data_IF_691596504730
#
_entry.id   IF_691596504730
#
_cell.length_a   1.000
_cell.length_b   1.000
_cell.length_c   1.000
_cell.angle_alpha   90.00
_cell.angle_beta   90.00
_cell.angle_gamma   90.00
#
_symmetry.space_group_name_H-M   'P 1'
#
loop_
_entity.id
_entity.type
_entity.pdbx_description
1 polymer ?
#
# COMPACT_ATOMS: atom_id res chain seq x y z
N UNK A 1 -28.36 66.52 -17.40
CA UNK A 1 -29.59 66.91 -15.98
C UNK A 1 -29.80 66.19 -15.22
N UNK A 2 -29.50 66.96 -14.15
CA UNK A 2 -30.50 67.22 -13.36
C UNK A 2 -30.82 66.70 -12.54
N UNK A 3 -31.54 65.95 -11.14
CA UNK A 3 -31.62 66.90 -10.30
C UNK A 3 -31.12 65.77 -8.97
N UNK A 4 -30.68 66.09 -7.84
CA UNK A 4 -31.02 66.65 -6.40
C UNK A 4 -32.49 65.49 -5.59
N UNK A 5 -32.28 65.70 -4.28
CA UNK A 5 -32.07 66.40 -3.15
C UNK A 5 -32.52 65.31 -2.31
N UNK A 6 -32.63 65.18 -1.25
CA UNK A 6 -32.91 65.71 -0.06
C UNK A 6 -32.62 65.43 1.31
N UNK A 7 -31.55 66.28 2.41
CA UNK A 7 -31.18 65.66 4.09
C UNK A 7 -32.63 65.69 4.24
N UNK A 8 -32.34 65.03 5.50
CA UNK A 8 -32.82 64.70 6.67
C UNK A 8 -32.13 64.60 8.30
N UNK A 9 -31.33 65.51 8.68
CA UNK A 9 -31.03 65.42 10.21
C UNK A 9 -32.53 65.13 11.09
N UNK A 10 -31.53 64.35 12.32
CA UNK A 10 -32.41 63.85 13.04
C UNK A 10 -31.64 63.76 14.66
N UNK A 11 -31.01 64.25 15.31
CA UNK A 11 -30.70 64.21 16.75
C UNK A 11 -30.82 63.09 17.51
N UNK A 12 -29.43 63.43 18.03
CA UNK A 12 -28.90 62.37 19.44
C UNK A 12 -29.67 62.53 20.90
N UNK A 13 -30.01 61.18 20.91
CA UNK A 13 -30.15 61.33 22.74
C UNK A 13 -29.30 60.41 23.13
N UNK A 14 -28.25 60.86 24.13
CA UNK A 14 -27.49 59.99 25.33
C UNK A 14 -28.05 59.49 26.48
N UNK A 15 -27.81 57.85 26.08
CA UNK A 15 -27.58 57.50 28.06
C UNK A 15 -26.62 56.48 28.38
N UNK A 16 -26.27 57.07 29.21
CA UNK A 16 -25.66 56.53 30.18
C UNK A 16 -25.21 55.32 30.80
N UNK A 17 -24.37 54.84 30.57
CA UNK A 17 -23.91 53.67 32.02
C UNK A 17 -24.57 51.77 32.20
N UNK A 18 -24.00 50.94 32.34
CA UNK A 18 -23.51 50.32 33.09
C UNK A 18 -22.59 49.72 32.52
N UNK A 19 -21.26 48.90 32.74
CA UNK A 19 -20.49 48.03 32.86
C UNK A 19 -21.08 46.65 33.58
N UNK A 20 -20.80 45.56 32.44
CA UNK A 20 -21.03 44.21 33.48
C UNK A 20 -19.92 43.49 32.47
N UNK A 21 -18.98 43.08 32.98
CA UNK A 21 -17.97 41.94 32.01
C UNK A 21 -18.68 40.78 31.88
N UNK A 22 -19.27 40.77 30.21
CA UNK A 22 -19.15 39.00 29.88
C UNK A 22 -17.66 38.71 29.11
N UNK A 23 -17.03 37.67 29.23
CA UNK A 23 -15.77 36.89 28.85
C UNK A 23 -16.79 36.89 27.67
N UNK A 24 -16.49 36.99 26.59
CA UNK A 24 -16.36 36.52 25.59
C UNK A 24 -16.04 35.19 25.43
N UNK A 25 -16.26 34.02 25.59
CA UNK A 25 -15.94 32.83 25.69
C UNK A 25 -16.06 32.45 23.67
N UNK A 26 -15.16 32.76 23.09
CA UNK A 26 -14.65 32.21 21.91
C UNK A 26 -14.83 30.79 22.07
N UNK A 27 -15.75 29.93 21.67
CA UNK A 27 -16.49 28.93 21.83
C UNK A 27 -15.41 28.46 20.10
N UNK A 28 -14.42 28.06 20.38
CA UNK A 28 -13.86 27.26 19.25
C UNK A 28 -14.80 25.72 19.40
N UNK A 29 -15.09 25.68 18.17
CA UNK A 29 -16.02 24.46 17.86
C UNK A 29 -15.25 23.80 17.36
N UNK A 30 -14.50 23.00 18.46
CA UNK A 30 -13.24 21.30 18.52
C UNK A 30 -14.48 20.58 18.57
N UNK A 31 -15.44 20.63 17.66
CA UNK A 31 -16.08 19.46 17.14
C UNK A 31 -15.02 18.55 15.81
N UNK A 32 -13.94 18.20 15.80
CA UNK A 32 -13.20 17.27 15.30
C UNK A 32 -14.02 15.77 15.40
N UNK A 33 -14.98 15.83 15.15
CA UNK A 33 -15.85 14.02 14.78
C UNK A 33 -14.66 12.99 15.37
N UNK A 34 -14.87 12.90 16.86
CA UNK A 34 -14.13 11.97 17.24
C UNK A 34 -14.36 10.47 16.95
N UNK A 35 -15.01 9.85 15.96
CA UNK A 35 -16.00 8.38 15.34
C UNK A 35 -15.08 8.12 14.16
N UNK A 36 -14.38 9.27 13.66
CA UNK A 36 -13.91 8.74 12.39
C UNK A 36 -12.84 7.80 12.63
N UNK A 37 -12.46 6.78 12.83
CA UNK A 37 -11.19 5.96 13.31
C UNK A 37 -10.22 6.38 11.67
N UNK A 38 -8.81 6.70 11.81
CA UNK A 38 -7.67 7.25 11.53
C UNK A 38 -7.69 6.18 10.43
N UNK A 39 -7.87 6.47 9.11
CA UNK A 39 -7.66 5.50 8.09
C UNK A 39 -6.46 4.73 7.68
N UNK A 40 -5.61 5.72 8.28
CA UNK A 40 -4.46 5.01 8.07
C UNK A 40 -3.77 4.01 9.19
N UNK A 41 -4.58 4.32 10.27
CA UNK A 41 -3.89 3.31 11.49
C UNK A 41 -5.28 1.43 11.32
N UNK A 42 -6.41 2.35 10.71
CA UNK A 42 -7.57 1.03 9.94
C UNK A 42 -7.03 0.38 9.01
N UNK A 43 -6.49 0.74 8.45
CA UNK A 43 -5.65 0.10 6.90
C UNK A 43 -4.69 -0.89 7.27
N UNK A 44 -3.44 -0.06 8.44
CA UNK A 44 -2.49 -1.27 9.09
C UNK A 44 -3.00 -1.81 9.60
N UNK A 45 -4.16 -2.32 10.97
CA UNK A 45 -4.59 -3.10 11.20
C UNK A 45 -5.48 -3.63 10.98
N UNK A 46 -5.98 -3.62 9.74
CA UNK A 46 -7.15 -4.91 9.28
C UNK A 46 -6.47 -5.35 8.15
N UNK A 47 -5.26 -5.02 7.44
CA UNK A 47 -4.72 -5.56 6.80
C UNK A 47 -4.15 -6.97 7.01
N UNK A 48 -4.27 -7.69 6.12
CA UNK A 48 -4.11 -9.45 6.26
C UNK A 48 -3.04 -9.87 5.15
N UNK A 49 -2.51 -10.65 5.02
CA UNK A 49 -1.89 -11.65 4.20
C UNK A 49 -2.99 -12.44 3.12
N UNK A 50 -3.22 -12.38 1.97
CA UNK A 50 -4.64 -12.68 1.43
C UNK A 50 -3.42 -13.72 0.48
N UNK A 51 -3.68 -15.37 0.60
CA UNK A 51 -3.85 -16.50 -0.16
C UNK A 51 -4.89 -16.65 -1.40
N UNK A 52 -6.25 -16.66 -1.01
CA UNK A 52 -7.11 -17.14 -1.65
C UNK A 52 -7.42 -15.32 -2.71
N UNK A 53 -7.59 -15.37 -3.66
CA UNK A 53 -8.38 -14.37 -4.84
C UNK A 53 -9.00 -14.93 -5.31
N UNK A 54 -10.37 -13.76 -5.92
CA UNK A 54 -11.22 -13.89 -6.56
C UNK A 54 -10.89 -14.13 -7.96
N UNK A 55 -11.47 -14.98 -8.67
CA UNK A 55 -10.76 -14.86 -10.62
C UNK A 55 -11.02 -13.64 -11.26
N UNK A 56 -10.44 -12.72 -11.21
CA UNK A 56 -11.04 -11.32 -11.65
C UNK A 56 -9.53 -10.40 -11.41
N UNK A 57 -9.56 -10.10 -13.01
CA UNK A 57 -8.01 -9.18 -12.97
C UNK A 57 -7.84 -7.77 -11.89
N UNK A 58 -7.10 -7.17 -11.90
CA UNK A 58 -6.71 -6.28 -11.39
C UNK A 58 -6.49 -4.72 -12.30
N UNK A 59 -7.03 -3.97 -12.39
CA UNK A 59 -7.43 -2.81 -12.88
C UNK A 59 -5.59 -1.97 -12.67
N UNK A 60 -5.06 -1.93 -14.42
CA UNK A 60 -3.77 -1.04 -14.51
C UNK A 60 -3.71 -0.02 -13.24
N UNK A 61 -4.71 0.95 -13.56
CA UNK A 61 -4.42 2.44 -12.87
C UNK A 61 -4.58 1.98 -11.31
N UNK A 62 -5.15 0.95 -10.43
CA UNK A 62 -4.62 0.53 -9.49
C UNK A 62 -3.51 0.02 -8.96
N UNK A 63 -2.93 -0.88 -10.15
CA UNK A 63 -1.46 -1.23 -9.70
C UNK A 63 -0.86 -0.45 -9.85
N UNK A 64 -0.81 0.94 -10.67
CA UNK A 64 -0.11 2.09 -11.06
C UNK A 64 -0.14 3.24 -9.41
N UNK A 65 -1.27 2.90 -8.97
CA UNK A 65 -1.31 3.87 -8.22
C UNK A 65 -0.56 3.05 -6.70
N UNK A 66 -1.08 1.84 -6.60
CA UNK A 66 0.20 1.02 -5.74
C UNK A 66 1.66 1.15 -6.20
N UNK A 67 2.04 1.36 -7.23
CA UNK A 67 3.66 1.52 -7.16
C UNK A 67 4.03 2.62 -7.36
N UNK A 68 3.33 4.10 -7.32
CA UNK A 68 3.54 5.55 -7.40
C UNK A 68 3.40 5.44 -5.66
N UNK A 69 2.33 4.60 -4.72
CA UNK A 69 2.64 4.83 -3.15
C UNK A 69 4.07 4.34 -2.92
N UNK A 70 4.10 3.06 -3.32
CA UNK A 70 5.07 2.68 -3.10
C UNK A 70 6.67 3.37 -3.23
N UNK A 71 7.25 3.83 -4.42
CA UNK A 71 8.18 4.63 -4.68
C UNK A 71 8.04 5.66 -3.50
N UNK A 72 7.14 6.38 -3.28
CA UNK A 72 7.13 7.66 -2.58
C UNK A 72 7.62 7.35 -0.84
N UNK A 73 7.84 5.74 -0.63
CA UNK A 73 8.48 5.94 0.54
C UNK A 73 10.36 6.23 1.11
N UNK A 74 10.68 6.14 2.39
CA UNK A 74 12.29 6.41 2.54
C UNK A 74 12.96 6.29 1.76
N UNK A 75 14.35 6.68 1.45
CA UNK A 75 15.38 5.71 1.40
C UNK A 75 16.43 6.82 1.94
N UNK A 76 17.34 5.55 2.54
CA UNK A 76 18.63 6.02 2.48
C UNK A 76 19.29 7.64 1.91
N UNK A 77 19.47 8.27 1.93
CA UNK A 77 20.23 9.81 0.89
C UNK A 77 19.23 9.94 -0.35
N UNK A 78 17.61 9.28 0.02
CA UNK A 78 17.11 9.52 -1.19
C UNK A 78 17.23 8.76 -2.04
N UNK A 79 18.07 7.64 -2.08
CA UNK A 79 18.97 6.73 -2.88
C UNK A 79 18.22 5.69 -4.11
N UNK A 80 16.72 5.22 -3.48
CA UNK A 80 15.96 4.80 -3.73
C UNK A 80 16.44 3.33 -4.37
N UNK A 81 16.86 2.36 -4.03
CA UNK A 81 18.16 2.05 -4.12
C UNK A 81 17.06 0.34 -4.57
N UNK A 82 15.65 0.38 -5.42
CA UNK A 82 14.96 -0.33 -5.64
C UNK A 82 14.87 -0.63 -7.14
N UNK A 83 14.53 -2.09 -7.67
CA UNK A 83 14.03 -2.04 -8.89
C UNK A 83 12.47 -2.86 -8.71
N UNK A 84 11.67 -2.11 -9.28
CA UNK A 84 9.85 -2.91 -9.19
C UNK A 84 9.44 -3.47 -10.54
N UNK A 85 9.16 -4.14 -10.60
CA UNK A 85 8.72 -5.27 -11.55
C UNK A 85 7.18 -5.72 -11.60
N UNK A 86 6.16 -4.93 -12.55
CA UNK A 86 4.51 -5.71 -12.09
C UNK A 86 4.68 -6.30 -13.24
N UNK A 87 4.13 -7.92 -12.74
CA UNK A 87 3.67 -8.68 -14.08
C UNK A 87 1.94 -8.40 -13.85
N UNK A 88 1.11 -8.29 -14.57
CA UNK A 88 -0.53 -8.88 -14.58
C UNK A 88 -0.42 -9.54 -16.08
N UNK A 89 0.16 -9.76 -16.69
CA UNK A 89 0.46 -10.85 -17.95
C UNK A 89 0.40 -12.29 -17.52
N UNK A 90 -1.03 -13.03 -18.25
CA UNK A 90 -1.23 -14.16 -17.13
C UNK A 90 -0.32 -15.17 -17.88
N UNK A 91 0.22 -15.29 -19.26
CA UNK A 91 1.19 -15.89 -19.78
C UNK A 91 2.40 -16.34 -19.39
N UNK A 92 2.67 -14.94 -18.60
CA UNK A 92 3.94 -15.22 -17.72
C UNK A 92 3.80 -16.13 -16.70
N UNK A 93 2.46 -15.33 -16.27
CA UNK A 93 2.27 -16.26 -14.76
C UNK A 93 2.06 -17.71 -15.00
N UNK A 94 1.64 -18.09 -15.64
CA UNK A 94 0.92 -19.08 -16.45
C UNK A 94 2.46 -20.00 -16.78
N UNK A 95 3.02 -19.27 -17.91
CA UNK A 95 4.08 -19.93 -18.12
C UNK A 95 5.75 -20.18 -16.56
N UNK A 96 5.50 -19.60 -16.04
CA UNK A 96 6.51 -19.99 -14.77
C UNK A 96 6.20 -20.64 -13.72
N UNK A 97 4.49 -20.42 -14.04
CA UNK A 97 4.15 -21.69 -12.55
C UNK A 97 4.29 -23.04 -13.76
N UNK A 98 4.16 -23.32 -15.27
CA UNK A 98 4.05 -24.95 -15.47
C UNK A 98 5.75 -25.13 -15.37
N UNK A 99 6.86 -24.42 -15.28
CA UNK A 99 8.35 -24.69 -14.36
C UNK A 99 7.76 -25.26 -13.22
N UNK A 100 7.41 -24.25 -12.41
CA UNK A 100 7.09 -24.72 -10.86
C UNK A 100 6.31 -26.03 -10.63
N UNK A 101 5.70 -26.50 -11.87
CA UNK A 101 4.71 -27.64 -11.12
C UNK A 101 5.64 -28.77 -11.66
N UNK A 102 6.55 -28.92 -13.33
CA UNK A 102 7.31 -29.74 -13.23
C UNK A 102 8.28 -30.28 -12.04
N UNK A 103 8.99 -29.34 -11.39
CA UNK A 103 9.69 -29.19 -10.69
C UNK A 103 9.19 -29.60 -9.23
N UNK A 104 8.08 -29.59 -9.26
CA UNK A 104 7.18 -29.87 -7.90
C UNK A 104 6.09 -30.21 -8.26
N UNK A 105 5.80 -31.62 -8.59
CA UNK A 105 4.60 -32.26 -9.06
C UNK A 105 3.52 -32.60 -8.00
N UNK A 106 3.72 -33.06 -6.34
CA UNK A 106 2.64 -32.45 -5.63
C UNK A 106 2.23 -31.59 -5.11
N UNK A 107 3.26 -30.28 -5.81
CA UNK A 107 2.00 -29.08 -5.30
C UNK A 107 1.17 -29.01 -6.07
N UNK A 108 1.38 -29.15 -7.28
CA UNK A 108 0.38 -28.88 -9.08
C UNK A 108 -0.61 -29.66 -8.33
N UNK A 109 -0.80 -31.22 -7.37
CA UNK A 109 -2.13 -32.03 -7.06
C UNK A 109 -2.93 -31.38 -6.34
N UNK A 110 -2.34 -29.98 -5.50
CA UNK A 110 -3.03 -29.62 -4.49
C UNK A 110 -4.43 -28.86 -4.71
N UNK A 111 -5.77 -29.07 -4.19
CA UNK A 111 -6.82 -28.51 -4.96
C UNK A 111 -6.85 -27.31 -5.04
N UNK A 112 -7.09 -26.49 -5.50
CA UNK A 112 -7.61 -24.95 -6.27
C UNK A 112 -6.39 -24.15 -6.45
N UNK A 113 -4.56 -25.48 -6.42
CA UNK A 113 -3.65 -24.95 -7.14
C UNK A 113 -3.86 -24.02 -8.54
N UNK A 114 -3.81 -22.90 -8.74
CA UNK A 114 -3.50 -22.54 -10.43
C UNK A 114 -2.52 -21.86 -10.49
N UNK A 115 -1.79 -20.84 -9.43
CA UNK A 115 -0.29 -20.62 -9.80
C UNK A 115 0.69 -20.45 -8.75
N UNK A 116 1.83 -20.43 -8.61
CA UNK A 116 2.57 -20.49 -7.71
C UNK A 116 2.43 -18.94 -7.06
N UNK A 117 2.12 -18.08 -7.31
CA UNK A 117 1.81 -17.06 -6.49
C UNK A 117 0.86 -16.90 -5.76
N UNK A 118 0.71 -18.28 -4.97
CA UNK A 118 -1.11 -17.96 -4.37
C UNK A 118 -1.96 -17.93 -4.74
N UNK A 119 -2.01 -17.49 -6.31
CA UNK A 119 -3.00 -17.72 -7.65
C UNK A 119 -3.59 -15.89 -7.25
N UNK A 120 -2.38 -15.63 -7.43
CA UNK A 120 -2.45 -13.70 -7.19
C UNK A 120 -2.54 -13.38 -8.87
N UNK A 121 -3.43 -12.89 -9.30
CA UNK A 121 -3.89 -12.90 -10.78
C UNK A 121 -2.85 -11.60 -11.48
N UNK A 122 -2.24 -10.61 -10.38
CA UNK A 122 -1.18 -9.80 -10.48
C UNK A 122 0.45 -10.03 -9.38
N UNK A 123 1.27 -9.74 -9.93
CA UNK A 123 2.43 -9.80 -9.52
C UNK A 123 3.17 -8.80 -9.08
N UNK A 124 3.87 -7.73 -8.08
CA UNK A 124 4.71 -7.14 -8.09
C UNK A 124 6.25 -7.83 -7.72
N UNK A 125 7.05 -7.67 -8.28
CA UNK A 125 8.67 -8.32 -7.76
C UNK A 125 9.38 -6.98 -7.70
N UNK A 126 10.22 -7.35 -6.13
CA UNK A 126 11.06 -6.05 -5.89
C UNK A 126 12.46 -6.24 -5.65
N UNK A 127 12.92 -6.04 -6.66
CA UNK A 127 14.93 -6.29 -6.39
C UNK A 127 15.39 -5.36 -5.66
N UNK A 128 16.49 -5.59 -4.97
CA UNK A 128 17.40 -5.01 -4.42
C UNK A 128 19.23 -4.85 -4.72
N UNK A 129 20.25 -3.52 -4.51
CA UNK A 129 21.05 -4.16 -4.93
C UNK A 129 22.12 -5.48 -4.37
N UNK A 130 22.71 -6.27 -5.16
CA UNK A 130 23.11 -7.27 -4.59
C UNK A 130 24.07 -7.77 -3.83
N UNK A 131 24.79 -6.54 -2.81
CA UNK A 131 25.76 -6.12 -1.88
C UNK A 131 24.82 -5.99 -0.71
N UNK A 132 23.46 -5.98 -0.60
CA UNK A 132 22.50 -6.08 0.44
C UNK A 132 22.32 -4.53 0.90
N UNK A 133 23.08 -3.95 0.62
CA UNK A 133 22.28 -2.27 0.53
C UNK A 133 20.69 -2.29 0.11
N UNK A 134 20.10 -1.62 0.77
CA UNK A 134 18.82 -1.01 -0.07
C UNK A 134 17.84 -2.01 0.56
N UNK A 135 17.77 -3.22 0.97
CA UNK A 135 16.86 -3.69 1.58
C UNK A 135 15.87 -3.58 2.89
N UNK A 136 16.84 -2.32 3.90
CA UNK A 136 15.63 -1.86 4.58
C UNK A 136 14.20 -0.87 3.81
N UNK A 137 15.28 -0.36 2.34
CA UNK A 137 14.37 0.31 1.97
C UNK A 137 13.34 0.08 0.98
N UNK A 138 13.94 -1.01 0.53
CA UNK A 138 12.81 -1.78 -0.31
C UNK A 138 11.61 -2.41 0.40
N UNK A 139 11.62 -2.87 2.11
CA UNK A 139 10.86 -2.96 3.05
C UNK A 139 9.96 -2.25 3.21
N UNK A 140 10.69 -0.86 3.36
CA UNK A 140 9.22 0.79 3.48
C UNK A 140 8.77 0.69 2.38
N UNK A 141 9.29 0.38 1.15
CA UNK A 141 8.66 0.42 -0.03
C UNK A 141 7.58 -0.45 -0.37
N UNK A 142 7.68 -1.86 0.17
CA UNK A 142 6.75 -2.74 -0.13
C UNK A 142 5.50 -2.85 1.04
N UNK A 143 5.90 -1.82 1.95
CA UNK A 143 4.88 -1.75 2.91
C UNK A 143 3.86 -0.72 2.90
N UNK A 144 4.20 0.23 1.87
CA UNK A 144 3.42 1.95 1.50
C UNK A 144 2.67 0.64 0.12
N UNK A 145 3.05 -0.13 -0.65
CA UNK A 145 2.42 -0.89 -1.72
C UNK A 145 1.24 -1.52 -1.58
N UNK A 146 1.61 -2.17 0.47
CA UNK A 146 0.36 -3.18 0.90
C UNK A 146 -0.24 -2.44 1.53
N UNK A 147 -0.23 -1.13 2.04
CA UNK A 147 -0.92 -0.58 2.64
C UNK A 147 -1.91 0.28 1.45
N UNK A 148 -1.54 0.75 0.51
CA UNK A 148 -2.12 1.10 -0.78
C UNK A 148 -3.35 0.34 -1.39
N UNK A 149 -2.48 -1.02 -1.55
CA UNK A 149 -3.34 -2.40 -2.12
C UNK A 149 -4.68 -2.34 -1.52
N UNK A 150 -4.41 -2.40 0.14
CA UNK A 150 -5.49 -2.61 1.06
C UNK A 150 -6.54 -1.27 1.05
N UNK A 151 -6.17 0.00 1.60
CA UNK A 151 -6.89 0.98 1.03
C UNK A 151 -7.93 1.21 -0.61
N UNK A 152 -7.66 0.53 -1.70
CA UNK A 152 -8.13 0.28 -2.58
C UNK A 152 -9.05 -1.12 -2.66
N UNK A 153 -9.15 -2.20 -1.89
CA UNK A 153 -9.93 -3.08 -1.23
C UNK A 153 -9.41 -4.17 -1.98
N UNK A 154 -8.32 -3.95 -2.12
CA UNK A 154 -6.85 -5.76 -2.64
C UNK A 154 -6.61 -6.50 -1.54
N UNK A 155 -6.17 -7.24 -2.01
CA UNK A 155 -5.31 -8.05 -0.98
C UNK A 155 -4.21 -8.16 -1.23
N UNK A 156 -2.71 -8.65 -0.61
CA UNK A 156 -1.72 -8.86 -0.96
C UNK A 156 -1.23 -9.95 0.09
N UNK A 157 -0.16 -10.56 -0.45
CA UNK A 157 1.12 -11.44 -0.10
C UNK A 157 1.94 -11.36 -0.66
N UNK A 158 3.14 -10.50 0.95
CA UNK A 158 4.47 -10.87 0.50
C UNK A 158 4.97 -12.68 0.60
N UNK A 159 5.86 -12.69 -1.04
CA UNK A 159 6.23 -13.90 -1.16
C UNK A 159 7.61 -14.31 -1.24
N UNK A 160 8.12 -15.26 -0.88
CA UNK A 160 10.12 -15.17 -0.29
C UNK A 160 9.87 -17.04 -1.69
N UNK A 161 9.55 -17.46 -1.16
CA UNK A 161 9.06 -18.94 -1.79
C UNK A 161 9.37 -18.96 -3.51
N UNK A 162 8.40 -18.01 -4.05
CA UNK A 162 8.24 -18.02 -5.22
C UNK A 162 9.76 -17.22 -5.94
N UNK A 163 10.34 -16.90 -5.14
CA UNK A 163 11.53 -15.72 -5.62
C UNK A 163 12.59 -17.10 -5.30
N UNK A 164 12.91 -17.76 -4.08
CA UNK A 164 14.00 -19.21 -3.84
C UNK A 164 14.13 -19.88 -5.19
N UNK A 165 12.60 -20.23 -5.60
CA UNK A 165 12.23 -20.90 -6.78
C UNK A 165 12.95 -20.55 -8.50
N UNK A 166 12.92 -19.18 -8.82
CA UNK A 166 13.05 -18.80 -9.92
C UNK A 166 14.23 -18.83 -9.86
N UNK A 167 14.93 -18.33 -8.62
CA UNK A 167 16.59 -18.21 -8.43
C UNK A 167 17.36 -19.22 -8.61
N UNK A 168 16.70 -20.33 -8.13
CA UNK A 168 17.43 -21.35 -7.63
C UNK A 168 17.17 -22.39 -8.92
N UNK A 169 16.58 -22.29 -10.15
CA UNK A 169 16.12 -22.86 -11.16
C UNK A 169 16.58 -22.67 -12.59
N UNK A 170 16.99 -23.71 -13.26
CA UNK A 170 17.65 -22.70 -14.62
C UNK A 170 16.38 -22.57 -15.65
N UNK A 171 15.91 -24.00 -15.49
CA UNK A 171 14.38 -23.72 -16.50
C UNK A 171 13.46 -22.41 -16.18
N UNK A 172 13.77 -21.51 -15.19
CA UNK A 172 12.80 -20.73 -15.03
C UNK A 172 13.81 -19.01 -15.23
N UNK A 173 15.47 -19.30 -15.66
CA UNK A 173 16.11 -18.13 -16.32
C UNK A 173 16.13 -17.13 -17.29
N UNK A 174 14.67 -18.27 -18.37
CA UNK A 174 14.51 -16.88 -19.11
C UNK A 174 13.38 -16.05 -18.78
N UNK A 175 12.42 -16.55 -17.37
CA UNK A 175 11.48 -15.79 -16.87
C UNK A 175 12.37 -14.62 -16.16
N UNK A 176 13.12 -15.00 -15.65
CA UNK A 176 14.13 -13.88 -14.99
C UNK A 176 14.98 -12.77 -16.19
N UNK A 177 15.23 -13.13 -16.90
CA UNK A 177 15.65 -12.30 -18.33
C UNK A 177 14.48 -11.78 -18.86
N UNK A 178 13.50 -12.10 -18.76
CA UNK A 178 12.03 -11.43 -19.30
C UNK A 178 11.91 -10.57 -18.15
N UNK A 179 12.17 -9.83 -16.78
CA UNK A 179 12.12 -8.71 -15.57
C UNK A 179 13.00 -7.90 -16.56
N UNK A 180 14.29 -7.89 -17.02
CA UNK A 180 14.89 -7.27 -17.48
C UNK A 180 15.67 -6.32 -16.39
N UNK A 181 16.26 -6.97 -15.06
CA UNK A 181 16.77 -6.34 -14.12
C UNK A 181 18.30 -5.85 -14.39
N UNK A 182 18.57 -4.76 -13.61
CA UNK A 182 20.08 -4.37 -13.69
C UNK A 182 20.83 -5.85 -13.22
N UNK A 183 22.34 -6.07 -14.00
CA UNK A 183 22.82 -7.03 -13.09
C UNK A 183 23.59 -7.46 -11.78
N UNK A 184 23.56 -5.79 -11.11
CA UNK A 184 23.83 -5.70 -9.98
C UNK A 184 22.56 -5.66 -9.04
N UNK A 185 21.59 -5.99 -9.67
CA UNK A 185 20.46 -6.25 -8.96
C UNK A 185 20.04 -8.01 -8.73
N UNK A 186 19.47 -8.08 -7.66
CA UNK A 186 18.59 -9.60 -7.20
C UNK A 186 16.99 -9.39 -6.92
N UNK A 187 16.55 -10.54 -6.93
CA UNK A 187 14.88 -10.09 -6.58
C UNK A 187 15.09 -10.48 -5.14
N UNK A 188 14.36 -9.59 -4.04
CA UNK A 188 14.57 -9.66 -3.19
C UNK A 188 13.07 -10.83 -2.44
N UNK A 189 12.04 -10.30 -3.38
CA UNK A 189 10.66 -10.36 -2.83
C UNK A 189 9.47 -10.15 -3.78
N UNK A 190 8.86 -10.76 -3.90
CA UNK A 190 7.47 -10.74 -4.55
C UNK A 190 6.27 -10.59 -3.97
N UNK A 191 5.08 -9.64 -4.04
CA UNK A 191 3.84 -9.22 -3.62
C UNK A 191 2.95 -9.58 -4.27
N UNK A 192 1.95 -10.98 -4.26
CA UNK A 192 0.94 -11.31 -5.21
C UNK A 192 -0.39 -10.19 -4.89
N UNK A 193 -0.89 -9.66 -5.99
CA UNK A 193 -1.94 -8.68 -5.24
C UNK A 193 -3.12 -8.95 -6.05
N UNK A 194 -4.57 -8.98 -5.61
CA UNK A 194 -5.42 -9.76 -6.25
C UNK A 194 -7.18 -9.01 -5.37
N UNK A 195 -7.95 -9.53 -6.36
CA UNK A 195 -9.27 -8.97 -5.16
C UNK A 195 -9.54 -10.63 -4.44
N UNK A 196 -9.43 -9.99 -2.62
CA UNK A 196 -9.40 -10.99 -1.38
C UNK A 196 -10.65 -11.68 -1.65
N UNK A 197 -10.44 -13.64 -1.69
CA UNK A 197 -11.76 -14.20 -1.43
C UNK A 197 -11.41 -14.74 -0.64
N UNK A 198 -10.97 -14.28 0.72
CA UNK A 198 -10.83 -14.98 2.00
C UNK A 198 -10.31 -13.95 2.84
N UNK A 199 -10.85 -13.95 4.35
CA UNK A 199 -11.20 -12.90 5.46
C UNK A 199 -10.41 -13.39 6.85
N UNK A 200 -9.02 -14.16 6.65
CA UNK A 200 -8.16 -14.22 7.75
C UNK A 200 -8.28 -13.45 8.51
N UNK A 201 -8.61 -14.52 10.31
CA UNK A 201 -8.25 -13.55 11.68
C UNK A 201 -6.96 -12.84 11.57
N UNK A 202 -7.05 -11.89 12.46
CA UNK A 202 -5.50 -11.55 13.05
C UNK A 202 -4.74 -12.60 14.16
N UNK A 203 -3.25 -12.52 13.14
CA UNK A 203 -2.83 -13.22 14.41
C UNK A 203 -2.26 -12.63 15.64
N UNK A 204 -2.14 -13.64 16.76
CA UNK A 204 -1.69 -12.19 17.95
C UNK A 204 -0.09 -11.44 17.66
N UNK A 205 0.19 -10.92 18.49
CA UNK A 205 1.51 -9.73 18.05
C UNK A 205 2.11 -9.81 19.72
N UNK A 206 3.44 -10.45 19.37
CA UNK A 206 4.02 -10.40 20.91
C UNK A 206 4.65 -9.09 21.02
N UNK A 207 3.55 -8.42 21.86
CA UNK A 207 3.95 -6.67 22.58
C UNK A 207 5.18 -6.79 23.92
N UNK A 208 5.55 -7.70 24.63
CA UNK A 208 6.66 -8.27 25.06
C UNK A 208 8.44 -7.81 24.63
N UNK A 209 8.13 -7.57 22.87
CA UNK A 209 9.17 -7.27 22.62
C UNK A 209 9.23 -5.75 22.59
N UNK A 210 7.98 -4.94 22.90
CA UNK A 210 8.38 -3.72 22.83
C UNK A 210 7.93 -3.03 24.18
N UNK A 211 9.85 -2.14 24.29
CA UNK A 211 10.14 -1.51 25.71
C UNK A 211 9.90 -0.11 25.45
N UNK A 212 9.12 0.62 26.92
CA UNK A 212 9.92 1.98 26.89
C UNK A 212 10.86 2.07 27.92
N UNK A 213 11.93 2.96 26.99
CA UNK A 213 13.23 3.34 27.83
C UNK A 213 13.29 4.54 28.41
N UNK A 214 13.01 4.88 29.39
CA UNK A 214 13.25 5.86 30.36
C UNK A 214 14.20 6.60 31.18
#
# INVERSE_FOLDING_TARGET
MCLCGTFGLGLALWGSCTSSGGKTETVMSDSVDAEQGNVVVEAIMSRRSIRKYKDQPVEREKLETIVNCGINAPSGMNRQPWQVRVVDNADYINGITEVFKKANPKAAEEPGFKNMFRNAPAVIFIASPKDGSGQLDCGLLGENMVLAAQSLGLGTCCLGGPIAFMTGNQEAASYLERLQLPEDYALLYAIGVGYPDESPAAKPRDAEKVKFVE
#
